data_IF_482917709920
#
_entry.id   IF_482917709920
#
_cell.length_a   1.000
_cell.length_b   1.000
_cell.length_c   1.000
_cell.angle_alpha   90.00
_cell.angle_beta   90.00
_cell.angle_gamma   90.00
#
_symmetry.space_group_name_H-M   'P 1'
#
loop_
_entity.id
_entity.type
_entity.pdbx_description
1 polymer ?
#
# COMPACT_ATOMS: atom_id res chain seq x y z
N UNK A 1 -0.78 6.55 -23.53
CA UNK A 1 -0.86 7.44 -23.61
C UNK A 1 -0.90 8.09 -22.19
N UNK A 2 -0.14 9.19 -22.21
CA UNK A 2 -0.13 9.91 -20.41
C UNK A 2 -1.21 10.78 -20.02
N UNK A 3 -2.11 10.67 -19.20
CA UNK A 3 -3.28 11.36 -18.85
C UNK A 3 -2.68 12.85 -19.04
N UNK A 4 -3.43 13.80 -19.19
CA UNK A 4 -3.27 15.16 -19.36
C UNK A 4 -2.75 15.90 -17.66
N UNK A 5 -3.74 15.12 -16.67
CA UNK A 5 -3.66 16.00 -15.44
C UNK A 5 -2.37 15.53 -14.51
N UNK A 6 -1.80 14.13 -15.14
CA UNK A 6 -0.10 14.07 -15.00
C UNK A 6 0.91 15.15 -15.51
N UNK A 7 0.33 15.58 -16.52
CA UNK A 7 1.26 16.62 -17.63
C UNK A 7 1.52 17.26 -17.28
N UNK A 8 0.33 18.06 -16.85
CA UNK A 8 0.33 19.08 -16.15
C UNK A 8 0.98 19.74 -14.82
N UNK A 9 1.13 18.34 -14.17
CA UNK A 9 1.45 18.33 -12.67
C UNK A 9 2.95 17.99 -12.49
N UNK A 10 3.60 17.93 -13.87
CA UNK A 10 4.81 16.79 -13.71
C UNK A 10 5.98 17.34 -12.67
N UNK A 11 5.88 18.74 -12.71
CA UNK A 11 7.05 19.71 -11.73
C UNK A 11 6.71 19.05 -10.16
N UNK A 12 5.34 19.43 -10.19
CA UNK A 12 4.96 18.49 -8.69
C UNK A 12 5.26 17.33 -8.35
N UNK A 13 4.57 16.46 -9.14
CA UNK A 13 5.21 14.96 -9.30
C UNK A 13 6.38 14.79 -8.64
N UNK A 14 7.54 15.27 -9.28
CA UNK A 14 8.39 15.22 -9.55
C UNK A 14 9.28 15.94 -7.76
N UNK A 15 8.93 16.69 -7.52
CA UNK A 15 9.29 17.68 -6.38
C UNK A 15 8.76 16.76 -5.10
N UNK A 16 7.57 15.65 -5.09
CA UNK A 16 7.34 14.74 -4.32
C UNK A 16 8.15 13.66 -3.28
N UNK A 17 8.32 14.12 -2.40
CA UNK A 17 9.22 13.56 -1.17
C UNK A 17 8.34 12.37 -0.62
N UNK A 18 8.54 10.76 -1.11
CA UNK A 18 7.43 9.80 -0.92
C UNK A 18 8.49 9.58 0.56
N UNK A 19 9.21 9.47 0.87
CA UNK A 19 9.89 8.82 2.25
C UNK A 19 8.91 9.24 3.47
N UNK A 20 8.78 10.72 3.52
CA UNK A 20 8.29 11.95 4.23
C UNK A 20 6.58 11.52 4.47
N UNK A 21 5.86 10.97 3.61
CA UNK A 21 4.59 10.96 4.09
C UNK A 21 4.32 9.72 5.16
N UNK A 22 3.93 10.75 5.75
CA UNK A 22 3.52 9.86 7.61
C UNK A 22 1.92 9.77 7.74
N UNK A 23 1.68 8.59 8.21
CA UNK A 23 0.25 8.07 8.79
C UNK A 23 0.56 7.93 10.63
N UNK A 24 -0.79 8.64 11.60
CA UNK A 24 -0.92 8.55 12.57
C UNK A 24 -1.31 7.34 13.05
N UNK A 25 -1.26 6.75 14.26
CA UNK A 25 -1.98 5.15 14.43
C UNK A 25 -2.42 5.42 15.86
N UNK A 26 -3.28 4.48 16.43
CA UNK A 26 -3.44 4.62 18.20
C UNK A 26 -2.72 3.47 18.30
N UNK A 27 -1.82 3.99 18.78
CA UNK A 27 -0.47 2.42 19.80
C UNK A 27 -1.31 1.72 20.75
N UNK A 28 -2.34 2.61 21.58
CA UNK A 28 -3.20 2.01 22.59
C UNK A 28 -4.08 0.85 21.75
N UNK A 29 -4.58 0.71 20.50
CA UNK A 29 -5.39 -0.47 20.28
C UNK A 29 -4.64 -1.28 19.70
N UNK A 30 -3.69 -0.84 19.03
CA UNK A 30 -2.71 -2.23 18.30
C UNK A 30 -1.71 -2.90 20.01
N UNK A 31 -1.39 -2.24 20.75
CA UNK A 31 -0.96 -2.81 22.29
C UNK A 31 -2.05 -3.50 22.82
N UNK A 32 -3.07 -3.44 22.76
CA UNK A 32 -4.34 -4.15 23.41
C UNK A 32 -3.98 -5.83 22.68
N UNK A 33 -3.96 -6.00 21.24
CA UNK A 33 -4.16 -6.97 20.49
C UNK A 33 -2.90 -7.42 20.17
N UNK A 34 -2.07 -7.15 19.88
CA UNK A 34 -0.72 -7.38 19.76
C UNK A 34 0.30 -7.57 20.89
N UNK A 35 0.26 -6.47 21.78
CA UNK A 35 1.62 -6.10 22.92
C UNK A 35 2.46 -7.03 23.29
N UNK A 36 1.91 -8.45 23.79
CA UNK A 36 2.80 -9.70 24.18
C UNK A 36 3.54 -10.56 22.86
N UNK A 37 2.95 -10.06 21.66
CA UNK A 37 3.89 -10.72 20.43
C UNK A 37 5.18 -9.74 20.48
N UNK A 38 6.00 -11.05 19.92
CA UNK A 38 7.29 -10.50 19.58
C UNK A 38 7.59 -9.69 18.35
N UNK A 39 6.71 -9.97 17.56
CA UNK A 39 6.49 -9.13 16.36
C UNK A 39 6.38 -7.59 16.76
N UNK A 40 5.00 -7.26 17.77
CA UNK A 40 4.73 -5.85 18.08
C UNK A 40 6.09 -4.96 18.73
N UNK A 41 6.74 -6.33 20.00
CA UNK A 41 7.66 -5.53 20.79
C UNK A 41 8.57 -5.12 19.80
N UNK A 42 9.47 -6.04 18.71
CA UNK A 42 10.34 -5.64 17.77
C UNK A 42 10.08 -4.39 16.77
N UNK A 43 8.38 -4.10 16.26
CA UNK A 43 8.02 -3.20 15.75
C UNK A 43 8.07 -1.85 16.76
N UNK A 44 7.77 -1.88 18.08
CA UNK A 44 7.76 -0.46 18.96
C UNK A 44 9.25 0.15 19.03
N UNK A 45 10.41 -1.25 19.14
CA UNK A 45 11.63 -0.90 19.41
C UNK A 45 12.06 0.08 18.27
N UNK A 46 11.71 -0.01 17.02
CA UNK A 46 12.13 0.34 15.74
C UNK A 46 11.26 1.93 15.93
N UNK A 47 10.00 1.96 16.08
CA UNK A 47 8.75 2.59 15.98
C UNK A 47 8.06 3.49 17.46
N UNK A 48 9.22 4.04 18.16
CA UNK A 48 8.70 4.41 19.44
C UNK A 48 7.44 5.54 19.58
N UNK A 49 7.26 5.80 18.15
CA UNK A 49 6.10 7.24 18.38
C UNK A 49 4.92 6.35 17.62
N UNK A 50 3.80 7.85 17.72
CA UNK A 50 2.33 6.82 17.58
C UNK A 50 2.09 7.53 15.77
N UNK A 51 3.61 7.50 14.93
CA UNK A 51 3.30 7.71 13.53
C UNK A 51 4.56 7.14 12.92
N UNK A 52 4.43 6.60 11.97
CA UNK A 52 4.87 6.10 10.83
C UNK A 52 4.82 6.57 9.34
N UNK A 53 6.20 6.53 9.02
CA UNK A 53 6.60 7.09 7.75
C UNK A 53 6.61 6.23 6.68
N UNK A 54 7.30 6.51 5.11
CA UNK A 54 7.24 5.51 4.33
C UNK A 54 8.81 5.04 4.43
N UNK A 55 9.64 5.96 4.61
CA UNK A 55 11.15 5.87 4.98
C UNK A 55 11.30 4.82 6.09
N UNK A 56 10.59 5.03 7.17
CA UNK A 56 10.50 4.10 8.39
C UNK A 56 10.24 2.64 7.65
N UNK A 57 9.13 2.35 7.04
CA UNK A 57 8.96 1.35 6.11
C UNK A 57 9.95 0.77 5.48
N UNK A 58 10.61 1.47 4.69
CA UNK A 58 12.25 0.98 3.84
C UNK A 58 13.38 1.11 4.65
N UNK A 59 13.22 1.50 5.47
CA UNK A 59 14.59 1.10 6.71
C UNK A 59 14.09 -0.47 7.32
N UNK A 60 12.81 -0.46 7.51
CA UNK A 60 12.58 -2.26 8.22
C UNK A 60 13.07 -2.70 6.78
N UNK A 61 12.59 -3.03 5.53
CA UNK A 61 12.35 -3.48 4.10
C UNK A 61 13.55 -4.14 4.14
N UNK A 62 14.49 -2.75 4.26
CA UNK A 62 16.47 -3.39 4.16
C UNK A 62 16.68 -4.50 5.20
N UNK A 63 15.59 -4.70 6.12
CA UNK A 63 16.39 -5.69 7.23
C UNK A 63 15.57 -7.17 7.42
N UNK A 64 14.29 -6.92 6.03
CA UNK A 64 13.53 -8.15 5.90
C UNK A 64 14.09 -9.01 5.00
N UNK A 65 14.88 -10.29 5.98
CA UNK A 65 15.58 -10.91 4.92
C UNK A 65 15.51 -12.41 5.39
N UNK A 66 14.40 -12.33 6.39
CA UNK A 66 13.57 -13.68 7.14
C UNK A 66 12.33 -13.65 7.49
N UNK A 67 11.58 -14.73 8.23
CA UNK A 67 10.34 -14.87 8.54
C UNK A 67 9.90 -13.97 9.75
N UNK A 68 10.80 -13.88 10.50
CA UNK A 68 10.39 -12.62 11.61
C UNK A 68 9.94 -11.01 11.39
N UNK A 69 11.66 -11.15 10.78
CA UNK A 69 11.47 -9.26 10.16
C UNK A 69 10.24 -9.56 8.97
N UNK A 70 10.14 -9.85 8.21
CA UNK A 70 8.98 -10.32 7.61
C UNK A 70 7.82 -9.91 7.81
N UNK A 71 7.46 -10.66 9.16
CA UNK A 71 6.01 -10.53 9.80
C UNK A 71 6.15 -9.04 10.50
N UNK A 72 7.64 -8.55 11.05
CA UNK A 72 7.21 -7.55 11.60
C UNK A 72 6.88 -6.05 10.55
N UNK A 73 7.51 -6.53 9.16
CA UNK A 73 7.24 -5.56 7.93
C UNK A 73 6.01 -5.60 7.46
N UNK A 74 5.29 -6.78 7.59
CA UNK A 74 3.89 -6.85 7.64
C UNK A 74 3.16 -6.24 8.59
N UNK A 75 3.32 -6.03 9.78
CA UNK A 75 2.35 -5.78 10.27
C UNK A 75 2.87 -4.11 10.65
N UNK A 76 4.10 -3.70 10.20
CA UNK A 76 4.25 -2.26 9.80
C UNK A 76 3.49 -1.58 8.26
N UNK A 77 3.28 -2.33 7.66
CA UNK A 77 2.33 -2.05 6.62
C UNK A 77 1.06 -1.98 6.79
N UNK A 78 0.73 -2.76 7.60
CA UNK A 78 -0.82 -2.73 8.41
C UNK A 78 -0.95 -1.67 9.22
N UNK A 79 -0.21 -1.29 9.81
CA UNK A 79 -0.17 -0.29 10.87
C UNK A 79 -0.20 1.18 9.96
N UNK A 80 0.42 1.00 8.88
CA UNK A 80 0.59 2.07 8.00
C UNK A 80 -0.64 2.47 7.16
N UNK A 81 -1.09 0.98 6.82
CA UNK A 81 -2.85 0.77 5.97
C UNK A 81 -3.86 1.45 6.83
N UNK A 82 -3.78 0.84 8.03
CA UNK A 82 -5.31 1.16 8.96
C UNK A 82 -5.48 2.57 9.67
N UNK A 83 -3.57 3.32 9.52
CA UNK A 83 -3.95 4.31 10.43
C UNK A 83 -4.85 4.42 11.86
N UNK A 84 -5.50 5.23 11.95
CA UNK A 84 -6.34 5.48 13.25
C UNK A 84 -7.49 4.37 13.47
N UNK A 85 -7.48 3.70 12.20
CA UNK A 85 -9.16 2.78 12.46
C UNK A 85 -8.70 1.77 12.78
N UNK A 86 -9.68 1.77 14.44
CA UNK A 86 -9.46 0.66 15.24
C UNK A 86 -9.37 -0.81 14.62
N UNK A 87 -9.97 -1.54 13.74
CA UNK A 87 -10.24 -2.70 13.85
C UNK A 87 -9.26 -3.48 12.94
N UNK A 88 -8.39 -2.60 12.27
CA UNK A 88 -7.05 -2.77 12.01
C UNK A 88 -6.02 -4.07 12.36
N UNK A 89 -6.08 -3.28 13.92
CA UNK A 89 -5.23 -4.29 15.07
C UNK A 89 -5.72 -5.70 14.93
N UNK A 90 -7.33 -5.90 15.09
CA UNK A 90 -7.75 -7.41 15.25
C UNK A 90 -7.54 -8.08 13.97
N UNK A 91 -7.42 -7.12 12.54
CA UNK A 91 -7.67 -8.05 11.62
C UNK A 91 -5.62 -8.90 11.54
N UNK A 92 -4.75 -8.03 11.70
CA UNK A 92 -3.77 -8.06 11.70
C UNK A 92 -3.24 -8.99 12.87
N UNK A 93 -3.98 -9.40 14.35
CA UNK A 93 -3.44 -10.22 15.13
C UNK A 93 -4.33 -11.39 14.55
N UNK A 94 -5.57 -12.26 13.51
CA UNK A 94 -6.35 -12.86 12.94
C UNK A 94 -4.78 -13.38 11.93
N UNK A 95 -4.38 -12.52 11.15
CA UNK A 95 -3.18 -12.66 10.59
C UNK A 95 -2.36 -13.25 11.21
N UNK A 96 -1.17 -12.79 12.00
CA UNK A 96 -0.32 -13.18 13.08
C UNK A 96 -0.05 -14.84 13.36
N UNK A 97 -1.76 -15.05 14.07
CA UNK A 97 -2.39 -16.29 14.42
C UNK A 97 -2.35 -17.05 13.52
N UNK A 98 -2.46 -17.13 12.26
CA UNK A 98 -2.13 -18.20 11.46
C UNK A 98 -1.13 -18.84 11.37
N UNK A 99 -0.86 -20.17 11.42
CA UNK A 99 0.09 -21.06 11.28
C UNK A 99 1.45 -20.61 10.40
N UNK A 100 1.04 -20.83 9.31
CA UNK A 100 1.97 -20.34 7.63
C UNK A 100 2.24 -19.13 7.79
N UNK A 101 1.96 -18.19 8.04
CA UNK A 101 2.28 -16.87 7.90
C UNK A 101 3.91 -16.97 7.82
N UNK A 102 4.33 -16.81 8.39
CA UNK A 102 6.22 -16.98 8.19
C UNK A 102 6.31 -17.60 6.43
N UNK A 103 6.23 -18.68 6.78
CA UNK A 103 6.67 -19.14 5.41
C UNK A 103 5.72 -18.46 4.27
N UNK A 104 4.79 -18.29 4.61
CA UNK A 104 3.68 -17.44 3.47
C UNK A 104 4.43 -15.98 2.81
N UNK A 105 4.93 -15.49 3.63
CA UNK A 105 5.87 -13.95 3.76
C UNK A 105 7.26 -14.19 3.20
N UNK A 106 7.75 -15.47 3.36
CA UNK A 106 8.96 -15.65 2.41
C UNK A 106 8.95 -16.29 1.32
N UNK A 107 7.70 -16.80 1.23
CA UNK A 107 7.53 -17.41 -0.40
C UNK A 107 7.05 -16.37 -1.05
N UNK A 108 6.21 -15.28 -0.87
CA UNK A 108 5.60 -13.94 -1.08
C UNK A 108 6.86 -13.05 -1.41
N UNK A 109 7.99 -13.13 -1.04
CA UNK A 109 9.01 -12.37 -0.87
C UNK A 109 9.97 -12.68 -2.18
N UNK A 110 10.13 -14.00 -2.15
CA UNK A 110 10.71 -14.64 -2.88
C UNK A 110 9.73 -14.44 -4.43
N UNK A 111 8.91 -14.39 -4.96
CA UNK A 111 8.08 -14.34 -6.07
C UNK A 111 8.52 -13.01 -6.56
N UNK A 112 8.37 -12.16 -5.45
CA UNK A 112 7.81 -10.66 -5.89
C UNK A 112 9.07 -10.00 -6.24
N UNK A 113 10.47 -10.27 -5.34
CA UNK A 113 11.92 -10.46 -5.86
C UNK A 113 12.40 -10.93 -6.69
N UNK A 114 11.66 -11.96 -7.41
CA UNK A 114 11.98 -12.42 -8.39
C UNK A 114 11.43 -11.77 -9.67
N UNK A 115 10.24 -11.08 -9.32
CA UNK A 115 9.68 -10.13 -10.42
C UNK A 115 8.27 -11.16 -10.37
N UNK A 116 7.99 -11.99 -10.38
CA UNK A 116 6.75 -12.92 -9.80
C UNK A 116 5.87 -12.29 -9.59
N UNK A 117 5.52 -10.81 -9.62
CA UNK A 117 4.19 -10.40 -9.47
C UNK A 117 2.73 -11.02 -9.41
N UNK A 118 2.33 -11.75 -10.23
CA UNK A 118 0.86 -12.30 -10.71
C UNK A 118 0.52 -13.32 -9.75
N UNK A 119 2.43 -14.14 -9.62
CA UNK A 119 2.45 -15.28 -8.91
C UNK A 119 2.01 -15.39 -7.45
N UNK A 120 2.81 -13.84 -6.99
CA UNK A 120 2.84 -13.62 -5.80
C UNK A 120 1.13 -13.09 -5.33
N UNK A 121 0.18 -12.42 -5.81
CA UNK A 121 -0.28 -12.24 -5.96
C UNK A 121 -2.46 -13.45 -5.97
N UNK A 122 -1.61 -14.30 -6.58
CA UNK A 122 -1.84 -15.27 -6.89
C UNK A 122 -1.98 -16.42 -5.51
N UNK A 123 -1.22 -16.14 -5.20
CA UNK A 123 -0.60 -17.17 -4.03
C UNK A 123 -0.88 -16.50 -2.31
N UNK A 124 -1.78 -15.24 -2.26
CA UNK A 124 -1.76 -14.74 -1.03
C UNK A 124 -3.36 -15.27 -0.54
N UNK A 125 -2.89 -15.78 0.72
CA UNK A 125 -3.69 -17.03 1.27
C UNK A 125 -3.46 -16.02 2.92
N UNK A 126 -3.65 -14.93 2.99
CA UNK A 126 -3.38 -14.74 4.76
C UNK A 126 -4.71 -13.84 5.24
N UNK A 127 -5.51 -14.60 5.92
CA UNK A 127 -6.50 -14.27 6.93
C UNK A 127 -6.65 -12.58 6.75
N UNK A 128 -7.95 -12.38 6.47
CA UNK A 128 -8.51 -11.10 7.02
C UNK A 128 -7.48 -9.61 6.34
N UNK A 129 -6.48 -10.10 5.32
CA UNK A 129 -5.67 -9.44 4.56
C UNK A 129 -6.73 -9.34 2.77
N UNK A 130 -6.57 -8.39 2.49
CA UNK A 130 -7.71 -7.79 1.85
C UNK A 130 -6.37 -7.57 0.38
N UNK A 131 -6.43 -7.08 -0.97
CA UNK A 131 -6.07 -6.23 -1.83
C UNK A 131 -5.22 -4.90 -1.64
N UNK A 132 -6.04 -4.10 -1.14
CA UNK A 132 -5.94 -2.63 -0.26
C UNK A 132 -4.28 -2.99 0.38
N UNK A 133 -4.19 -4.25 1.57
CA UNK A 133 -3.91 -4.06 2.26
C UNK A 133 -2.05 -5.00 1.78
N UNK A 134 -2.71 -6.50 1.41
CA UNK A 134 -1.05 -7.04 1.02
C UNK A 134 -0.82 -5.82 -0.20
N UNK A 135 -0.82 -5.65 -0.85
CA UNK A 135 -0.18 -4.12 -1.90
C UNK A 135 0.54 -3.28 -1.32
N UNK A 136 0.17 -3.13 -0.44
CA UNK A 136 0.80 -1.91 0.77
C UNK A 136 2.74 -3.03 1.27
N UNK A 137 2.71 -4.27 1.64
CA UNK A 137 3.17 -4.92 2.17
C UNK A 137 4.46 -5.04 0.91
N UNK A 138 3.99 -5.60 -0.41
CA UNK A 138 4.38 -5.70 -1.96
C UNK A 138 5.48 -4.66 -2.21
N UNK A 139 4.51 -3.26 -1.95
CA UNK A 139 5.52 -2.02 -2.52
C UNK A 139 6.24 -1.67 -1.18
N UNK A 140 6.42 -1.93 0.16
CA UNK A 140 7.44 -1.51 0.65
C UNK A 140 8.64 -3.06 0.74
N UNK A 141 8.63 -3.94 0.70
CA UNK A 141 9.65 -4.84 0.68
C UNK A 141 10.09 -4.86 -0.55
N UNK A 142 9.60 -4.52 -1.87
CA UNK A 142 10.24 -4.60 -3.12
C UNK A 142 10.68 -3.03 -3.71
N UNK A 143 10.63 -2.02 -3.09
CA UNK A 143 11.09 -0.25 -3.25
C UNK A 143 12.22 -0.59 -2.78
N UNK A 144 12.94 -0.49 -4.34
CA UNK A 144 14.14 0.04 -4.52
C UNK A 144 15.20 -1.58 -4.43
N UNK A 145 14.49 -2.27 -4.26
CA UNK A 145 15.19 -3.85 -4.85
C UNK A 145 14.87 -4.46 -6.30
N UNK A 146 13.82 -3.93 -6.71
CA UNK A 146 13.73 -4.13 -8.37
C UNK A 146 12.98 -3.07 -9.14
N UNK A 147 13.43 -2.83 -10.15
CA UNK A 147 13.01 -1.91 -10.92
C UNK A 147 11.49 -1.79 -11.15
N UNK A 148 10.94 -2.21 -11.56
CA UNK A 148 9.74 -2.18 -11.52
C UNK A 148 8.86 -2.79 -10.73
N UNK A 149 9.00 -1.85 -9.05
CA UNK A 149 8.31 -2.90 -7.98
C UNK A 149 6.60 -2.45 -7.98
N UNK A 150 6.08 -3.42 -7.12
CA UNK A 150 4.65 -3.15 -7.26
C UNK A 150 4.16 -1.85 -6.29
N UNK A 151 3.10 -1.26 -6.62
CA UNK A 151 2.48 -0.68 -5.94
C UNK A 151 1.42 -0.60 -5.27
N UNK A 152 0.81 0.79 -4.15
CA UNK A 152 -0.04 0.67 -3.25
C UNK A 152 -1.32 0.93 -4.58
N UNK A 153 -1.71 0.07 -3.88
CA UNK A 153 -3.35 -0.29 -4.53
C UNK A 153 -4.98 -0.25 -3.96
N UNK A 154 -5.31 0.85 -3.54
CA UNK A 154 -6.52 0.95 -3.07
C UNK A 154 -7.74 1.85 -3.08
N UNK A 155 -8.61 1.92 -2.52
CA UNK A 155 -9.93 2.95 -2.69
C UNK A 155 -9.56 3.71 -3.22
N UNK A 156 -8.67 4.91 -2.88
CA UNK A 156 -8.32 6.10 -2.70
C UNK A 156 -7.84 6.40 -4.48
N UNK A 157 -6.80 5.64 -4.89
CA UNK A 157 -6.08 5.35 -5.75
C UNK A 157 -7.26 5.22 -7.49
N UNK A 158 -8.22 4.02 -7.09
CA UNK A 158 -9.71 3.78 -7.80
C UNK A 158 -10.34 4.96 -8.39
N UNK A 159 -10.61 5.82 -7.17
CA UNK A 159 -11.76 6.57 -7.38
C UNK A 159 -10.77 7.72 -8.18
N UNK A 160 -8.72 8.34 -7.53
CA UNK A 160 -8.14 9.12 -8.40
C UNK A 160 -8.18 8.79 -9.90
N UNK A 161 -8.16 7.38 -9.98
CA UNK A 161 -7.72 6.79 -11.38
C UNK A 161 -9.36 7.45 -12.24
N UNK A 162 -10.81 6.79 -11.95
CA UNK A 162 -11.69 7.64 -12.86
C UNK A 162 -11.96 9.20 -12.49
N UNK A 163 -11.57 9.39 -11.48
CA UNK A 163 -12.08 11.20 -11.24
C UNK A 163 -11.13 12.10 -11.82
N UNK A 164 -10.07 11.56 -11.36
CA UNK A 164 -8.63 12.96 -11.65
C UNK A 164 -8.20 12.41 -13.29
N UNK A 165 -8.25 11.20 -13.53
CA UNK A 165 -7.47 10.62 -14.80
C UNK A 165 -8.72 10.67 -16.24
N UNK A 166 -9.81 10.07 -15.95
CA UNK A 166 -11.01 9.80 -16.92
C UNK A 166 -10.70 8.47 -17.15
N UNK A 167 -10.12 7.26 -16.53
CA UNK A 167 -10.07 6.10 -16.80
C UNK A 167 -11.19 5.39 -16.26
N UNK A 168 -10.97 4.09 -17.13
CA UNK A 168 -12.27 3.18 -16.62
C UNK A 168 -11.08 2.42 -15.65
N UNK A 169 -11.76 2.13 -14.26
CA UNK A 169 -10.83 1.05 -13.51
C UNK A 169 -10.87 -0.24 -13.59
N UNK A 170 -11.84 -0.75 -14.69
CA UNK A 170 -12.28 -1.75 -14.86
C UNK A 170 -11.22 -2.65 -15.47
N UNK A 171 -10.15 -2.02 -15.96
CA UNK A 171 -9.24 -2.50 -16.42
C UNK A 171 -7.95 -2.65 -15.40
N UNK A 172 -8.49 -2.06 -14.62
CA UNK A 172 -6.96 -2.54 -13.45
C UNK A 172 -7.57 -3.11 -12.07
N UNK A 173 -8.58 -2.75 -11.89
CA UNK A 173 -9.18 -3.50 -10.47
C UNK A 173 -10.47 -4.17 -10.61
N UNK A 174 -10.75 -5.30 -10.39
CA UNK A 174 -12.28 -5.67 -10.21
C UNK A 174 -12.61 -4.74 -8.43
N UNK A 175 -13.41 -4.11 -8.94
CA UNK A 175 -13.76 -3.15 -7.43
C UNK A 175 -16.04 -3.00 -7.49
N UNK A 176 -15.75 -3.20 -5.95
CA UNK A 176 -17.37 -3.06 -5.65
C UNK A 176 -17.74 -1.18 -4.97
N UNK A 177 -18.82 -0.90 -5.76
CA UNK A 177 -19.01 0.60 -5.62
C UNK A 177 -20.35 0.67 -4.62
N UNK A 178 -20.39 2.28 -4.20
CA UNK A 178 -21.46 2.89 -3.62
C UNK A 178 -21.57 4.01 -3.94
N UNK A 179 -22.98 4.77 -4.43
CA UNK A 179 -22.99 6.19 -4.32
C UNK A 179 -22.08 6.88 -5.99
N UNK A 180 -21.48 5.78 -6.71
CA UNK A 180 -20.77 6.20 -7.50
C UNK A 180 -19.68 5.90 -7.35
N UNK A 181 -18.93 5.48 -6.28
CA UNK A 181 -17.68 5.56 -5.79
C UNK A 181 -17.01 4.05 -5.60
N UNK A 182 -15.72 3.94 -5.82
CA UNK A 182 -15.56 2.65 -4.99
C UNK A 182 -14.77 2.59 -4.09
N UNK A 183 -15.64 1.41 -2.94
CA UNK A 183 -15.71 0.94 -1.52
C UNK A 183 -14.71 0.03 -1.42
N UNK A 184 -14.33 -1.21 -2.32
CA UNK A 184 -13.90 -1.89 -2.10
C UNK A 184 -13.04 -2.70 -3.30
N UNK A 185 -11.94 -3.38 -2.97
CA UNK A 185 -10.93 -3.79 -4.46
C UNK A 185 -10.92 -5.29 -4.16
N UNK A 186 -11.34 -6.29 -5.09
CA UNK A 186 -10.91 -7.77 -4.69
C UNK A 186 -9.57 -7.91 -6.02
N UNK A 187 -9.24 -8.87 -5.44
CA UNK A 187 -7.87 -9.28 -5.84
C UNK A 187 -8.58 -9.78 -7.66
N UNK A 188 -7.39 -9.55 -8.55
CA UNK A 188 -7.09 -9.26 -10.05
C UNK A 188 -5.81 -9.70 -10.11
N UNK A 189 -4.97 -10.52 -10.07
CA UNK A 189 -3.78 -9.80 -10.19
C UNK A 189 -3.41 -9.50 -12.02
N UNK A 190 -4.08 -10.17 -12.88
CA UNK A 190 -3.85 -9.28 -14.24
C UNK A 190 -3.81 -7.69 -14.48
N UNK A 191 -4.88 -7.33 -13.44
CA UNK A 191 -5.50 -6.15 -13.82
C UNK A 191 -4.16 -5.10 -13.00
N UNK A 192 -4.23 -5.73 -11.44
CA UNK A 192 -2.72 -5.00 -10.74
C UNK A 192 -1.60 -5.30 -11.52
N UNK A 193 -0.81 -6.14 -11.58
CA UNK A 193 0.25 -5.95 -12.94
C UNK A 193 -0.23 -4.89 -13.81
N UNK A 194 -0.89 -4.68 -14.63
CA UNK A 194 -0.95 -3.82 -15.79
C UNK A 194 -1.71 -2.49 -14.92
N UNK A 195 -1.97 -2.20 -13.79
CA UNK A 195 -1.31 -0.79 -13.04
C UNK A 195 -0.57 -0.62 -12.59
N UNK A 196 0.45 -1.69 -11.99
CA UNK A 196 1.88 -1.19 -11.68
C UNK A 196 2.68 -1.02 -13.19
N UNK A 197 2.30 -1.45 -14.32
CA UNK A 197 2.91 -1.35 -15.59
C UNK A 197 3.11 0.01 -16.01
N UNK A 198 1.30 0.22 -15.91
CA UNK A 198 0.94 1.50 -16.47
C UNK A 198 1.39 2.84 -15.75
N UNK A 199 1.42 2.65 -14.45
CA UNK A 199 2.29 3.57 -13.79
C UNK A 199 3.70 3.87 -14.09
N UNK A 200 4.76 2.95 -13.96
CA UNK A 200 5.83 2.92 -14.20
C UNK A 200 6.11 3.43 -15.60
N UNK A 201 5.12 3.40 -16.74
CA UNK A 201 5.22 3.64 -18.10
C UNK A 201 4.99 5.04 -18.41
N UNK A 202 4.13 5.90 -17.03
CA UNK A 202 4.28 7.05 -17.20
C UNK A 202 5.51 7.72 -16.32
N UNK A 203 5.40 6.95 -15.28
CA UNK A 203 6.62 7.70 -14.37
C UNK A 203 8.25 7.85 -15.21
N UNK A 204 8.47 6.77 -16.08
CA UNK A 204 9.85 6.89 -17.44
C UNK A 204 9.11 7.75 -18.25
N UNK A 205 8.23 8.38 -18.75
CA UNK A 205 7.74 9.01 -19.48
C UNK A 205 7.63 10.58 -18.88
N UNK A 206 7.69 10.85 -17.87
CA UNK A 206 7.80 11.93 -17.03
C UNK A 206 8.62 12.20 -16.14
N UNK A 207 9.73 11.45 -16.40
CA UNK A 207 11.14 11.51 -15.59
C UNK A 207 10.95 11.91 -14.08
N UNK A 208 10.10 10.75 -13.26
CA UNK A 208 9.56 11.03 -12.27
C UNK A 208 9.47 9.33 -11.51
N UNK A 209 9.48 9.16 -10.31
CA UNK A 209 9.30 7.40 -9.88
C UNK A 209 7.73 6.96 -9.83
N UNK A 210 7.39 6.21 -9.61
CA UNK A 210 6.18 5.46 -10.00
C UNK A 210 5.37 5.93 -8.78
N UNK A 211 5.98 5.86 -7.21
CA UNK A 211 5.36 5.85 -6.35
C UNK A 211 5.40 7.44 -6.37
N UNK A 212 5.81 8.78 -6.43
CA UNK A 212 5.56 9.96 -6.97
C UNK A 212 4.04 10.14 -7.62
N UNK A 213 4.05 9.29 -8.57
CA UNK A 213 2.66 9.63 -9.33
C UNK A 213 1.85 9.23 -8.35
N UNK A 214 2.19 7.72 -7.58
CA UNK A 214 1.02 7.13 -7.15
C UNK A 214 0.67 7.99 -5.76
N UNK A 215 1.87 9.00 -5.35
CA UNK A 215 1.19 9.53 -3.85
C UNK A 215 0.81 10.87 -4.41
N UNK A 216 0.87 11.64 -5.10
CA UNK A 216 0.52 12.75 -6.20
C UNK A 216 -1.10 11.90 -5.96
N UNK A 217 -1.67 11.37 -6.89
CA UNK A 217 -2.97 10.81 -6.89
C UNK A 217 -4.10 10.81 -5.91
N UNK A 218 -2.85 9.88 -4.78
CA UNK A 218 -3.37 9.66 -3.68
C UNK A 218 -3.79 11.07 -2.67
N UNK A 219 -2.95 11.97 -2.32
CA UNK A 219 -3.58 13.03 -1.93
C UNK A 219 -4.30 14.19 -2.62
N UNK A 220 -4.25 14.33 -3.62
CA UNK A 220 -4.84 15.06 -4.92
C UNK A 220 -6.41 14.23 -4.43
N UNK A 221 -6.41 13.30 -4.86
CA UNK A 221 -7.69 12.78 -4.67
C UNK A 221 -8.42 12.84 -2.98
N UNK A 222 -7.44 12.52 -2.29
CA UNK A 222 -8.12 13.02 -0.92
C UNK A 222 -8.24 14.72 -0.08
N UNK A 223 -7.58 15.16 -0.77
CA UNK A 223 -7.52 16.94 -0.75
C UNK A 223 -9.41 17.24 -1.72
N UNK A 224 -9.49 16.82 -2.66
CA UNK A 224 -11.25 16.68 -3.37
C UNK A 224 -12.02 15.93 -2.09
N UNK A 225 -12.32 15.18 -1.98
CA UNK A 225 -12.96 14.17 -0.87
C UNK A 225 -13.29 14.94 0.42
N UNK A 226 -12.09 15.80 0.63
CA UNK A 226 -12.29 16.84 1.59
C UNK A 226 -13.29 17.80 1.64
N UNK A 227 -13.17 18.97 0.32
CA UNK A 227 -13.61 19.79 0.09
C UNK A 227 -15.02 19.04 -0.71
N UNK A 228 -15.71 18.29 -1.19
CA UNK A 228 -16.39 17.92 -0.86
C UNK A 228 -17.53 17.47 0.14
N UNK A 229 -16.99 16.72 0.96
CA UNK A 229 -17.74 16.68 2.01
C UNK A 229 -18.09 18.17 2.97
N UNK A 230 -17.58 19.47 2.88
CA UNK A 230 -17.74 20.63 3.36
C UNK A 230 -18.71 21.15 2.36
N UNK A 231 -19.44 21.04 1.37
CA UNK A 231 -19.94 22.01 0.28
C UNK A 231 -21.62 21.00 0.61
N UNK A 232 -21.70 19.82 1.47
CA UNK A 232 -23.05 19.22 2.01
C UNK A 232 -23.68 19.25 3.39
N UNK A 233 -22.88 20.53 4.11
CA UNK A 233 -23.37 20.42 5.30
C UNK A 233 -23.94 21.93 5.58
#
# INVERSE_FOLDING_TARGET
MIPHHLKNNTATIRAIGVDAHRIPFNSATWERQLGKTAVWQQFRSQIPTDSITRGDLFAMAREANAAERLQVLFVASMVWGYGEVGYGAWRSRAALEAPQLGEQLEMLAAKLLSGDLVGACRAVSIPRVGPAFYTKFFYFLCRGRVQRFPLILDTVLMNAFEQLLGLDVGGYAKVTRKHGRVTSILAWPEGYQRYVEQMHDWADALDCTADQIELFLFQTQKASDLSGQSQHH
#
